data_IF_850555119070
#
_entry.id   IF_850555119070
#
_cell.length_a   1.000
_cell.length_b   1.000
_cell.length_c   1.000
_cell.angle_alpha   90.00
_cell.angle_beta   90.00
_cell.angle_gamma   90.00
#
_symmetry.space_group_name_H-M   'P 1'
#
loop_
_entity.id
_entity.type
_entity.pdbx_description
1 polymer ?
#
# COMPACT_ATOMS: atom_id res chain seq x y z
N UNK A 1 -10.25 -33.52 27.50
CA UNK A 1 -9.33 -34.66 27.10
C UNK A 1 -9.00 -35.71 28.56
N UNK A 2 -8.81 -35.46 29.71
CA UNK A 2 -8.49 -36.06 30.56
C UNK A 2 -9.75 -36.22 31.35
N UNK A 3 -10.59 -35.49 31.63
CA UNK A 3 -12.51 -35.82 31.29
C UNK A 3 -13.02 -36.62 30.78
N UNK A 4 -12.59 -36.52 29.59
CA UNK A 4 -13.26 -37.49 28.45
C UNK A 4 -12.74 -38.85 28.75
N UNK A 5 -11.09 -39.23 29.08
CA UNK A 5 -10.42 -40.11 29.60
C UNK A 5 -11.28 -40.96 30.44
N UNK A 6 -11.28 -40.52 31.70
CA UNK A 6 -11.75 -40.65 33.18
C UNK A 6 -13.65 -41.30 32.52
N UNK A 7 -14.10 -40.17 31.90
CA UNK A 7 -15.57 -41.09 31.73
C UNK A 7 -15.30 -42.13 30.82
N UNK A 8 -14.62 -42.17 29.82
CA UNK A 8 -14.72 -43.47 28.93
C UNK A 8 -14.04 -45.17 29.74
N UNK A 9 -13.24 -44.65 31.17
CA UNK A 9 -12.89 -45.67 32.04
C UNK A 9 -13.92 -46.03 32.73
N UNK A 10 -14.76 -44.98 33.56
CA UNK A 10 -15.53 -45.34 34.14
C UNK A 10 -16.87 -46.11 33.01
N UNK A 11 -16.95 -45.97 31.70
CA UNK A 11 -17.81 -46.30 31.05
C UNK A 11 -17.31 -47.99 31.03
N UNK A 12 -16.30 -48.16 31.06
CA UNK A 12 -15.80 -49.83 30.57
C UNK A 12 -15.74 -50.71 31.91
N UNK A 13 -15.54 -49.34 33.35
CA UNK A 13 -15.47 -50.59 34.57
C UNK A 13 -16.93 -51.07 34.68
N UNK A 14 -17.83 -50.73 34.20
CA UNK A 14 -19.61 -51.06 34.46
C UNK A 14 -19.84 -52.34 33.61
N UNK A 15 -19.07 -52.17 32.40
CA UNK A 15 -19.56 -53.44 31.31
C UNK A 15 -18.85 -54.99 31.85
N UNK A 16 -18.59 -55.04 32.96
CA UNK A 16 -18.37 -56.32 33.34
C UNK A 16 -19.24 -57.45 32.89
N UNK A 17 -18.66 -58.60 32.61
CA UNK A 17 -19.12 -59.78 32.43
C UNK A 17 -20.66 -60.71 31.41
N UNK A 18 -20.26 -60.28 29.82
CA UNK A 18 -20.64 -61.08 28.91
C UNK A 18 -19.89 -61.58 28.18
N UNK A 19 -19.64 -62.75 28.04
CA UNK A 19 -19.08 -64.24 26.60
C UNK A 19 -17.77 -63.66 26.20
N UNK A 20 -17.02 -64.24 25.83
CA UNK A 20 -15.81 -64.36 25.73
C UNK A 20 -15.45 -64.70 23.98
N UNK A 21 -15.35 -63.61 22.84
CA UNK A 21 -14.57 -63.46 21.52
C UNK A 21 -12.97 -63.19 21.97
N UNK A 22 -12.04 -63.74 20.92
CA UNK A 22 -10.94 -63.41 20.53
C UNK A 22 -10.47 -62.01 20.59
N UNK A 23 -11.15 -61.03 20.43
CA UNK A 23 -11.11 -59.42 20.48
C UNK A 23 -11.11 -59.06 21.95
N UNK A 24 -12.00 -59.96 22.40
CA UNK A 24 -12.10 -59.74 24.06
C UNK A 24 -11.09 -59.82 25.17
N UNK A 25 -10.11 -60.73 24.51
CA UNK A 25 -8.94 -61.16 25.04
C UNK A 25 -7.82 -60.20 24.91
N UNK A 26 -7.75 -59.49 23.98
CA UNK A 26 -6.78 -58.17 23.32
C UNK A 26 -7.96 -56.99 23.93
N UNK A 27 -8.61 -56.69 24.07
CA UNK A 27 -9.79 -55.75 24.94
C UNK A 27 -9.01 -55.82 26.48
N UNK A 28 -8.91 -56.75 27.15
CA UNK A 28 -9.00 -57.26 28.47
C UNK A 28 -7.21 -56.74 28.74
N UNK A 29 -6.32 -57.29 27.47
CA UNK A 29 -4.84 -57.12 27.61
C UNK A 29 -4.60 -55.83 27.67
N UNK A 30 -5.32 -54.82 26.79
CA UNK A 30 -5.16 -53.63 26.50
C UNK A 30 -5.93 -52.53 27.69
N UNK A 31 -6.90 -53.50 28.72
CA UNK A 31 -7.35 -52.55 29.97
C UNK A 31 -6.48 -52.57 31.13
N UNK A 32 -5.50 -54.08 30.68
CA UNK A 32 -4.55 -54.07 31.84
C UNK A 32 -3.29 -53.13 31.40
N UNK A 33 -2.91 -53.24 30.56
CA UNK A 33 -1.61 -52.58 30.48
C UNK A 33 -2.57 -50.80 30.31
N UNK A 34 -3.50 -50.88 29.93
CA UNK A 34 -3.39 -49.23 30.57
C UNK A 34 -3.99 -49.00 31.55
N UNK A 35 -4.04 -49.91 32.97
CA UNK A 35 -4.54 -49.91 34.25
C UNK A 35 -2.73 -49.98 34.81
N UNK A 36 -1.90 -51.10 34.19
CA UNK A 36 -0.24 -50.99 34.93
C UNK A 36 0.40 -49.57 34.42
N UNK A 37 0.18 -49.26 32.77
CA UNK A 37 1.17 -47.94 33.15
C UNK A 37 0.26 -46.74 33.24
N UNK A 38 -1.17 -46.65 34.01
CA UNK A 38 -1.71 -45.30 34.85
C UNK A 38 -0.92 -45.66 36.10
N UNK A 39 -1.04 -46.74 36.57
CA UNK A 39 -0.23 -47.69 37.99
C UNK A 39 1.36 -46.72 38.13
N UNK A 40 2.20 -46.57 36.74
CA UNK A 40 3.23 -46.38 36.75
C UNK A 40 3.50 -45.06 36.62
N UNK A 41 2.56 -44.37 35.84
CA UNK A 41 2.53 -43.12 36.13
C UNK A 41 1.79 -42.16 37.35
N UNK A 42 1.46 -42.50 38.03
CA UNK A 42 0.83 -42.15 38.83
C UNK A 42 1.92 -42.75 40.44
N UNK A 43 2.57 -43.65 39.82
CA UNK A 43 4.07 -43.89 40.39
C UNK A 43 4.93 -43.24 40.49
N UNK A 44 5.56 -43.01 39.33
CA UNK A 44 6.46 -41.71 38.24
C UNK A 44 5.87 -39.92 38.93
N UNK A 45 4.72 -39.80 39.23
CA UNK A 45 4.34 -38.54 39.53
C UNK A 45 4.44 -38.67 40.97
N UNK A 46 4.38 -39.26 41.80
CA UNK A 46 4.53 -39.60 43.56
C UNK A 46 6.08 -39.24 44.04
N UNK A 47 6.84 -40.62 43.08
CA UNK A 47 8.41 -40.05 43.23
C UNK A 47 9.02 -38.88 43.07
N UNK A 48 9.72 -38.19 43.69
CA UNK A 48 10.64 -36.78 43.74
C UNK A 48 11.87 -37.61 42.68
N UNK A 49 11.73 -37.02 41.76
CA UNK A 49 12.93 -37.12 40.53
C UNK A 49 14.52 -37.37 41.22
N UNK A 50 15.13 -38.05 41.33
CA UNK A 50 16.37 -38.43 41.47
C UNK A 50 16.99 -37.66 40.98
N UNK A 51 17.51 -36.45 41.90
CA UNK A 51 17.82 -35.26 41.99
C UNK A 51 19.82 -35.08 41.83
N UNK A 52 19.71 -35.29 40.34
CA UNK A 52 21.06 -35.09 39.83
C UNK A 52 22.08 -34.47 41.08
N UNK A 53 23.23 -34.88 41.57
CA UNK A 53 23.99 -34.63 42.13
C UNK A 53 24.69 -33.45 41.78
N UNK A 54 24.24 -31.92 42.50
CA UNK A 54 24.59 -31.05 42.12
C UNK A 54 25.88 -30.75 42.51
N UNK A 55 27.04 -31.13 41.35
CA UNK A 55 28.35 -31.05 41.08
C UNK A 55 29.00 -29.75 40.30
N UNK A 56 30.05 -29.18 40.87
CA UNK A 56 30.20 -27.61 40.22
C UNK A 56 30.46 -28.03 38.40
N UNK A 57 31.07 -29.02 38.28
CA UNK A 57 31.37 -29.61 36.92
C UNK A 57 30.17 -29.61 35.99
N UNK A 58 28.90 -30.39 36.56
CA UNK A 58 27.51 -30.89 35.36
C UNK A 58 27.09 -29.22 35.68
N UNK A 59 27.18 -28.51 36.54
CA UNK A 59 26.52 -27.15 36.19
C UNK A 59 26.74 -26.13 35.51
N UNK A 60 28.44 -26.45 35.62
CA UNK A 60 29.47 -25.62 34.44
C UNK A 60 28.89 -25.90 33.01
N UNK A 61 29.04 -27.47 33.05
CA UNK A 61 29.11 -27.98 31.39
C UNK A 61 27.94 -27.64 30.94
N UNK A 62 26.81 -27.91 31.93
CA UNK A 62 25.66 -27.66 31.33
C UNK A 62 25.01 -26.23 31.08
N UNK A 63 25.33 -25.12 31.63
CA UNK A 63 25.39 -23.95 31.43
C UNK A 63 26.15 -23.27 30.23
N UNK A 64 27.50 -24.13 30.24
CA UNK A 64 28.13 -23.70 29.09
C UNK A 64 27.23 -24.01 27.78
N UNK A 65 26.91 -25.64 27.70
CA UNK A 65 26.24 -25.82 26.30
C UNK A 65 24.64 -25.14 26.02
N UNK A 66 24.31 -24.36 27.16
CA UNK A 66 23.18 -23.89 26.91
C UNK A 66 23.48 -22.55 26.83
N UNK A 67 24.61 -21.86 27.07
CA UNK A 67 24.88 -20.31 26.06
C UNK A 67 25.69 -20.72 25.39
N UNK A 68 25.84 -21.74 24.31
CA UNK A 68 26.34 -22.14 22.88
C UNK A 68 25.15 -21.95 22.08
N UNK A 69 24.41 -23.08 22.96
CA UNK A 69 22.79 -23.29 21.84
C UNK A 69 22.59 -21.57 21.71
N UNK A 70 22.64 -21.20 22.80
CA UNK A 70 21.83 -19.87 22.21
C UNK A 70 22.79 -18.62 21.79
N UNK A 71 23.96 -18.73 22.05
CA UNK A 71 25.00 -17.94 20.93
C UNK A 71 24.89 -18.35 19.42
N UNK A 72 24.84 -19.62 19.16
CA UNK A 72 24.51 -20.11 18.10
C UNK A 72 22.90 -19.42 17.24
N UNK A 73 21.69 -19.34 18.12
CA UNK A 73 20.35 -19.41 17.61
C UNK A 73 20.65 -17.63 17.46
N UNK A 74 21.49 -16.69 18.29
CA UNK A 74 21.45 -15.36 18.37
C UNK A 74 22.02 -15.24 16.91
N UNK A 75 23.32 -15.61 16.78
CA UNK A 75 24.05 -15.38 15.42
C UNK A 75 23.37 -15.94 13.96
N UNK A 76 22.50 -16.57 13.87
CA UNK A 76 21.80 -17.30 13.47
C UNK A 76 20.61 -15.94 12.57
N UNK A 77 19.85 -15.36 13.71
CA UNK A 77 18.78 -14.54 14.11
C UNK A 77 20.01 -13.08 12.86
N UNK A 78 20.71 -13.08 14.02
CA UNK A 78 21.45 -11.37 13.15
C UNK A 78 21.46 -11.78 11.62
N UNK A 79 22.68 -13.30 11.36
CA UNK A 79 22.45 -13.48 10.08
C UNK A 79 21.05 -13.08 8.76
N UNK A 80 20.19 -13.68 9.94
CA UNK A 80 18.80 -13.45 8.59
C UNK A 80 18.38 -12.14 8.90
N UNK A 81 18.56 -11.24 9.71
CA UNK A 81 18.03 -10.05 9.80
C UNK A 81 18.60 -9.10 9.01
N UNK A 82 20.30 -9.23 9.16
CA UNK A 82 21.39 -8.15 7.90
C UNK A 82 20.79 -9.28 6.39
N UNK A 83 20.84 -10.00 6.10
CA UNK A 83 20.25 -10.74 5.15
C UNK A 83 18.97 -10.21 4.37
N UNK A 84 18.22 -10.09 5.18
CA UNK A 84 16.93 -9.63 5.17
C UNK A 84 17.06 -7.78 4.82
N UNK A 85 17.44 -7.06 5.85
CA UNK A 85 18.18 -5.87 5.52
C UNK A 85 18.44 -5.32 4.19
N UNK A 86 19.86 -5.97 3.93
CA UNK A 86 20.61 -5.88 2.73
C UNK A 86 19.42 -5.83 1.53
N UNK A 87 18.60 -6.95 1.68
CA UNK A 87 16.96 -7.39 0.53
C UNK A 87 16.50 -5.89 0.02
N UNK A 88 16.01 -5.70 1.39
CA UNK A 88 14.56 -4.15 1.82
C UNK A 88 15.35 -3.22 0.61
N UNK A 89 17.29 -3.01 1.15
CA UNK A 89 17.69 -1.78 0.50
C UNK A 89 17.86 -1.87 -1.02
N UNK A 90 18.14 -3.56 -1.18
CA UNK A 90 17.98 -3.28 -2.66
C UNK A 90 16.36 -3.10 -3.30
N UNK A 91 15.51 -3.47 -2.90
CA UNK A 91 14.27 -3.64 -3.32
C UNK A 91 13.58 -1.79 -2.92
N UNK A 92 14.38 -1.26 -2.31
CA UNK A 92 14.14 0.09 -2.04
C UNK A 92 14.51 1.05 -3.32
N UNK A 93 15.78 0.78 -3.74
CA UNK A 93 16.75 1.30 -4.36
C UNK A 93 15.79 0.87 -5.91
N UNK A 94 15.81 -0.35 -6.17
CA UNK A 94 14.40 -0.64 -7.29
C UNK A 94 13.92 0.08 -7.57
N UNK A 95 12.52 -0.03 -6.36
CA UNK A 95 11.46 1.11 -6.68
C UNK A 95 11.84 2.78 -6.71
N UNK A 96 12.43 3.02 -6.05
CA UNK A 96 12.56 4.43 -6.21
C UNK A 96 13.34 4.25 -8.07
N UNK A 97 13.81 3.44 -8.72
CA UNK A 97 14.49 4.01 -9.89
C UNK A 97 13.20 3.72 -10.76
N UNK A 98 12.75 3.02 -10.51
CA UNK A 98 11.16 2.51 -11.63
C UNK A 98 10.10 3.91 -11.26
N UNK A 99 9.98 4.31 -9.77
CA UNK A 99 9.01 5.60 -9.66
C UNK A 99 10.24 7.00 -10.45
N UNK A 100 11.58 7.08 -10.47
CA UNK A 100 12.20 7.97 -10.80
C UNK A 100 11.89 8.28 -12.56
N UNK A 101 12.37 7.15 -13.05
CA UNK A 101 11.53 6.86 -14.32
C UNK A 101 10.19 6.89 -14.88
N UNK A 102 9.42 6.42 -14.18
CA UNK A 102 7.58 6.80 -14.58
C UNK A 102 7.67 8.25 -14.41
N UNK A 103 8.02 9.17 -13.03
CA UNK A 103 8.20 10.45 -12.90
C UNK A 103 8.68 11.15 -14.46
N UNK A 104 9.86 10.81 -14.94
CA UNK A 104 9.82 11.32 -16.56
C UNK A 104 9.54 11.09 -17.44
N UNK A 105 9.08 10.08 -17.94
CA UNK A 105 8.45 9.64 -18.78
C UNK A 105 6.95 10.22 -18.93
N UNK A 106 6.40 10.60 -17.66
CA UNK A 106 5.44 11.37 -17.89
C UNK A 106 5.43 13.03 -17.63
N UNK A 107 6.65 13.36 -17.46
CA UNK A 107 7.19 15.12 -18.06
C UNK A 107 7.14 14.85 -18.94
N UNK A 108 8.27 14.02 -19.53
CA UNK A 108 8.21 14.35 -21.33
C UNK A 108 7.18 13.98 -21.80
N UNK A 109 6.33 13.06 -21.86
CA UNK A 109 5.01 13.22 -22.11
C UNK A 109 3.89 14.01 -22.18
N UNK A 110 3.99 15.43 -20.85
CA UNK A 110 3.45 16.41 -20.75
C UNK A 110 3.77 17.36 -21.42
N UNK A 111 5.14 17.23 -21.63
CA UNK A 111 5.82 18.48 -22.40
C UNK A 111 5.54 18.26 -24.15
N UNK A 112 5.45 17.02 -24.42
CA UNK A 112 5.26 16.68 -25.91
C UNK A 112 4.04 16.95 -26.12
N UNK A 113 2.99 17.00 -25.61
CA UNK A 113 1.61 17.00 -25.07
C UNK A 113 1.27 18.85 -25.37
N UNK A 114 1.86 19.56 -24.43
CA UNK A 114 1.70 20.87 -24.19
C UNK A 114 2.40 21.28 -25.69
N UNK A 115 3.80 21.06 -26.19
CA UNK A 115 4.26 21.38 -27.71
C UNK A 115 3.11 21.58 -28.62
N UNK A 116 2.68 20.49 -28.75
CA UNK A 116 1.67 19.64 -29.88
C UNK A 116 0.41 20.41 -29.75
N UNK A 117 0.04 20.68 -28.59
CA UNK A 117 -1.43 21.49 -28.36
C UNK A 117 -1.00 22.81 -28.40
N UNK A 118 0.07 23.72 -28.21
CA UNK A 118 0.55 25.03 -28.64
C UNK A 118 0.67 25.00 -30.35
N UNK A 119 1.40 24.30 -30.59
CA UNK A 119 1.05 24.22 -32.64
C UNK A 119 -0.09 24.13 -33.19
N UNK A 120 -0.85 23.15 -32.48
CA UNK A 120 -2.26 23.10 -33.43
C UNK A 120 -2.90 24.32 -32.99
N UNK A 121 -3.21 24.79 -31.62
CA UNK A 121 -3.85 26.21 -31.18
C UNK A 121 -3.45 27.21 -31.83
N UNK A 122 -1.60 27.34 -32.22
CA UNK A 122 -1.32 28.74 -33.49
C UNK A 122 -1.75 28.48 -34.72
N UNK A 123 -1.75 27.38 -35.22
CA UNK A 123 -2.50 27.29 -36.80
C UNK A 123 -4.02 27.19 -36.60
N UNK A 124 -4.68 26.58 -36.18
CA UNK A 124 -6.11 26.83 -36.23
C UNK A 124 -6.84 27.68 -35.30
N UNK A 125 -6.15 28.47 -34.53
CA UNK A 125 -6.83 30.00 -33.43
C UNK A 125 -5.61 30.51 -33.90
N UNK A 126 -5.57 31.35 -34.41
CA UNK A 126 -4.87 32.71 -34.86
C UNK A 126 -5.25 34.18 -34.58
N UNK A 127 -4.57 34.68 -33.73
CA UNK A 127 -5.20 36.13 -32.78
C UNK A 127 -5.43 36.79 -34.53
N UNK A 128 -6.92 37.91 -34.38
CA UNK A 128 -7.12 38.81 -35.52
C UNK A 128 -6.12 39.49 -36.15
N UNK A 129 -4.79 39.78 -35.76
CA UNK A 129 -3.91 41.19 -35.99
C UNK A 129 -2.78 40.04 -37.11
N UNK A 130 -2.88 39.08 -36.66
CA UNK A 130 -1.56 38.11 -37.68
C UNK A 130 -2.02 38.28 -39.11
N UNK A 131 -3.44 38.34 -39.29
CA UNK A 131 -3.62 38.07 -40.78
C UNK A 131 -4.85 38.91 -41.48
N UNK A 132 -4.97 40.19 -41.61
CA UNK A 132 -6.12 41.04 -41.88
C UNK A 132 -5.22 42.19 -42.55
N UNK A 133 -5.23 42.46 -43.82
CA UNK A 133 -4.93 43.85 -44.49
C UNK A 133 -6.77 44.62 -43.70
N UNK A 134 -6.72 45.61 -43.70
CA UNK A 134 -7.40 46.75 -43.69
C UNK A 134 -8.52 46.91 -44.16
N UNK A 135 -9.49 46.79 -43.10
CA UNK A 135 -10.50 48.03 -43.35
C UNK A 135 -10.71 48.64 -41.38
N UNK A 136 -11.18 50.00 -41.99
CA UNK A 136 -11.30 50.80 -40.36
C UNK A 136 -12.44 50.61 -40.12
N UNK A 137 -12.81 50.47 -39.06
CA UNK A 137 -14.19 50.83 -37.65
C UNK A 137 -13.48 51.07 -36.49
N UNK A 138 -13.70 52.43 -36.30
CA UNK A 138 -12.76 53.47 -35.25
C UNK A 138 -14.12 52.52 -33.57
N UNK A 139 -12.81 51.99 -32.86
CA UNK A 139 -13.02 51.72 -32.03
C UNK A 139 -11.53 52.15 -31.23
N UNK A 140 -11.97 52.82 -29.38
CA UNK A 140 -10.54 53.06 -28.96
C UNK A 140 -10.35 51.82 -28.08
N UNK A 141 -9.01 51.19 -28.76
CA UNK A 141 -8.51 49.97 -28.19
C UNK A 141 -7.13 50.54 -27.33
N UNK A 142 -7.27 50.39 -26.27
CA UNK A 142 -6.35 49.71 -24.94
C UNK A 142 -5.55 49.21 -25.60
N UNK A 143 -4.18 49.08 -26.12
CA UNK A 143 -3.41 48.69 -26.75
C UNK A 143 -2.64 47.33 -25.39
N UNK A 144 -4.03 46.83 -24.85
CA UNK A 144 -3.22 45.05 -24.09
C UNK A 144 -2.56 44.61 -25.51
N UNK A 145 -1.88 44.08 -24.99
CA UNK A 145 -1.09 43.13 -26.18
C UNK A 145 -2.32 41.04 -25.90
N UNK A 146 -2.98 41.05 -26.95
CA UNK A 146 -4.23 39.92 -26.68
C UNK A 146 -2.98 38.61 -26.46
N UNK A 147 -3.23 37.85 -25.42
CA UNK A 147 -2.61 36.55 -25.29
C UNK A 147 -3.19 35.21 -26.15
N UNK A 148 -2.74 34.53 -26.47
CA UNK A 148 -3.37 33.37 -27.44
C UNK A 148 -4.04 32.55 -26.40
N UNK A 149 -4.89 31.20 -27.25
CA UNK A 149 -5.18 30.55 -26.79
C UNK A 149 -4.47 29.54 -25.65
N UNK A 150 -3.48 29.20 -26.13
CA UNK A 150 -2.24 28.67 -25.43
C UNK A 150 -2.00 28.80 -24.67
N UNK A 151 -1.53 30.24 -24.39
CA UNK A 151 -1.09 31.28 -23.28
C UNK A 151 -2.56 31.17 -22.66
N UNK A 152 -3.72 31.19 -22.47
CA UNK A 152 -5.13 31.72 -21.76
C UNK A 152 -5.12 29.92 -20.97
N UNK A 153 -4.73 28.95 -21.68
CA UNK A 153 -5.33 27.61 -21.21
C UNK A 153 -4.10 27.04 -20.56
N UNK A 154 -2.89 27.58 -20.68
CA UNK A 154 -1.56 27.90 -19.79
C UNK A 154 -1.78 28.51 -17.87
N UNK A 155 -2.29 29.80 -18.57
CA UNK A 155 -2.58 30.67 -17.16
C UNK A 155 -4.00 29.21 -16.26
N UNK A 156 -5.03 29.12 -16.76
CA UNK A 156 -6.27 28.39 -16.72
C UNK A 156 -5.90 27.17 -16.17
N UNK A 157 -4.80 26.55 -16.51
CA UNK A 157 -4.26 25.36 -16.03
C UNK A 157 -3.10 25.24 -14.61
N UNK A 158 -2.43 26.37 -15.04
CA UNK A 158 -1.54 26.87 -13.71
C UNK A 158 -2.36 27.09 -12.24
N UNK A 159 -2.98 27.91 -13.02
CA UNK A 159 -4.19 28.51 -11.58
C UNK A 159 -4.85 27.05 -10.93
N UNK A 160 -5.11 25.89 -11.60
CA UNK A 160 -6.16 24.71 -11.03
C UNK A 160 -5.37 24.15 -10.34
N UNK A 161 -4.01 24.07 -10.47
CA UNK A 161 -3.03 23.18 -9.49
C UNK A 161 -2.05 23.73 -9.42
N UNK A 162 -1.70 24.97 -9.34
CA UNK A 162 -0.95 25.88 -8.21
C UNK A 162 -1.85 26.13 -6.91
N UNK A 163 -3.20 26.65 -7.16
CA UNK A 163 -3.90 27.02 -6.04
C UNK A 163 -5.30 26.14 -5.86
N UNK A 164 -5.38 24.77 -5.55
CA UNK A 164 -6.78 23.85 -5.55
C UNK A 164 -7.65 24.44 -4.90
N UNK A 165 -7.70 25.27 -3.91
CA UNK A 165 -8.88 26.05 -3.27
C UNK A 165 -9.54 27.39 -3.72
N UNK A 166 -8.48 28.06 -4.77
CA UNK A 166 -9.36 28.67 -5.26
C UNK A 166 -8.59 29.13 -7.04
N UNK A 167 -9.23 28.27 -7.63
CA UNK A 167 -8.57 27.79 -9.06
C UNK A 167 -9.32 28.66 -10.25
N UNK A 168 -10.04 30.02 -9.74
CA UNK A 168 -10.39 30.69 -10.29
C UNK A 168 -9.73 31.88 -10.82
N UNK A 169 -9.29 32.35 -12.41
CA UNK A 169 -8.81 33.29 -12.53
C UNK A 169 -9.48 34.61 -13.01
N UNK A 170 -9.40 35.61 -12.81
CA UNK A 170 -9.65 37.21 -12.90
C UNK A 170 -9.71 36.91 -14.48
N UNK A 171 -10.60 37.82 -15.49
CA UNK A 171 -10.61 38.09 -16.98
C UNK A 171 -10.09 39.31 -16.82
N UNK A 172 -8.51 39.24 -17.68
CA UNK A 172 -8.00 40.47 -17.66
C UNK A 172 -8.13 41.41 -19.04
N UNK A 173 -7.81 42.79 -19.16
CA UNK A 173 -7.79 42.97 -20.66
C UNK A 173 -7.10 42.95 -21.94
N UNK A 174 -5.90 41.70 -21.46
CA UNK A 174 -5.54 40.74 -22.33
C UNK A 174 -5.92 39.55 -22.76
N UNK A 175 -7.34 39.08 -22.20
CA UNK A 175 -7.93 37.92 -22.85
C UNK A 175 -9.05 38.37 -23.52
N UNK A 176 -8.37 37.64 -25.19
CA UNK A 176 -9.65 37.99 -26.28
C UNK A 176 -11.04 37.09 -25.79
N UNK A 177 -11.80 38.11 -26.14
CA UNK A 177 -13.30 37.53 -25.61
C UNK A 177 -13.61 36.44 -26.52
N UNK A 178 -13.61 36.35 -27.57
CA UNK A 178 -13.69 34.95 -28.23
C UNK A 178 -13.35 33.57 -27.89
N UNK A 179 -11.81 33.71 -27.44
CA UNK A 179 -11.74 32.89 -26.64
C UNK A 179 -11.92 32.25 -25.60
N UNK A 180 -12.77 33.32 -24.68
CA UNK A 180 -13.31 33.71 -23.40
C UNK A 180 -14.98 32.49 -23.39
N UNK A 181 -15.37 32.93 -24.53
CA UNK A 181 -16.32 32.84 -24.90
C UNK A 181 -16.65 31.05 -25.34
N UNK A 182 -15.87 30.82 -26.51
CA UNK A 182 -15.10 29.29 -26.54
C UNK A 182 -15.04 28.52 -25.73
N UNK A 183 -14.54 28.60 -24.98
CA UNK A 183 -14.04 27.71 -23.46
C UNK A 183 -15.56 27.51 -23.00
N UNK A 184 -16.35 28.85 -22.57
CA UNK A 184 -17.53 28.54 -21.68
C UNK A 184 -17.93 27.55 -22.51
N UNK A 185 -18.64 28.11 -23.95
CA UNK A 185 -19.62 27.44 -24.81
C UNK A 185 -19.33 26.06 -24.88
N UNK A 186 -17.80 25.46 -25.05
CA UNK A 186 -17.91 23.92 -25.00
C UNK A 186 -17.62 23.61 -23.28
N UNK A 187 -17.71 24.30 -22.24
CA UNK A 187 -17.99 23.37 -20.96
C UNK A 187 -16.22 23.15 -20.35
N UNK A 188 -15.38 23.95 -21.39
CA UNK A 188 -13.96 23.70 -20.98
C UNK A 188 -13.56 24.61 -19.76
N UNK A 189 -14.05 26.11 -19.62
CA UNK A 189 -14.42 26.48 -18.06
C UNK A 189 -15.70 26.97 -17.86
N UNK A 190 -15.70 27.72 -16.37
CA UNK A 190 -16.88 27.74 -15.98
C UNK A 190 -16.60 29.19 -15.57
N UNK A 191 -17.67 30.38 -15.08
CA UNK A 191 -17.92 31.33 -14.58
C UNK A 191 -17.97 31.13 -12.81
N UNK A 192 -17.30 32.31 -12.23
CA UNK A 192 -17.75 31.83 -10.63
C UNK A 192 -18.95 32.59 -10.69
N UNK A 193 -19.89 31.68 -9.97
CA UNK A 193 -21.33 31.64 -9.35
C UNK A 193 -21.78 33.03 -8.46
N UNK A 194 -21.07 34.02 -8.07
CA UNK A 194 -20.89 35.18 -8.09
C UNK A 194 -20.44 36.66 -8.71
N UNK A 195 -19.13 35.69 -9.06
CA UNK A 195 -18.71 37.24 -9.88
C UNK A 195 -17.73 36.94 -11.34
N UNK A 196 -18.94 37.32 -12.25
CA UNK A 196 -19.15 37.40 -13.51
C UNK A 196 -17.33 37.49 -14.56
N UNK A 197 -16.93 37.84 -13.83
CA UNK A 197 -15.04 38.57 -14.22
C UNK A 197 -14.09 37.38 -13.47
N UNK A 198 -14.60 36.10 -12.83
CA UNK A 198 -13.46 35.25 -12.81
C UNK A 198 -14.12 33.93 -13.47
N UNK A 199 -13.23 33.05 -14.10
CA UNK A 199 -12.97 31.79 -14.64
C UNK A 199 -12.51 31.12 -13.92
N UNK A 200 -12.52 29.68 -14.28
CA UNK A 200 -11.77 28.30 -14.22
C UNK A 200 -11.92 27.62 -15.03
N UNK A 201 -10.64 26.54 -15.45
CA UNK A 201 -10.65 25.20 -16.06
C UNK A 201 -12.13 24.50 -14.87
N UNK A 202 -12.88 23.66 -16.00
CA UNK A 202 -13.65 22.43 -15.76
C UNK A 202 -12.89 21.08 -14.86
N UNK A 203 -13.17 20.52 -14.31
CA UNK A 203 -12.66 19.38 -13.59
C UNK A 203 -13.04 18.14 -14.30
N UNK A 204 -11.56 17.59 -15.10
CA UNK A 204 -11.66 16.97 -15.96
C UNK A 204 -11.20 15.33 -15.80
N UNK A 205 -11.32 14.88 -14.37
CA UNK A 205 -10.60 14.10 -13.43
C UNK A 205 -11.72 12.96 -12.88
N UNK A 206 -12.93 13.10 -13.61
CA UNK A 206 -13.94 12.25 -13.31
C UNK A 206 -13.79 10.84 -13.66
#
# INVERSE_FOLDING_TARGET
MWKDMEECQNKLSLTGTETLSDSNVQLSLLIMQVKCLTAELSQWQKETPEMIPLNEEILVTLGKEEFQKLRHDLELVLSTIQSNNEKLKEDLERIFNELKTKMSDVKEYKEKLLVTMGEFLEDHFPLPDRNVKKKKKNIQESTAQLITLHDMLEILLNRLFGVPHDPYVKISDSFWPPYIELLLRNGIALRHPEDPTRIRLEAFHQ
#
